data_IF_807337062354
#
_entry.id   IF_807337062354
#
_cell.length_a   1.000
_cell.length_b   1.000
_cell.length_c   1.000
_cell.angle_alpha   90.00
_cell.angle_beta   90.00
_cell.angle_gamma   90.00
#
_symmetry.space_group_name_H-M   'P 1'
#
loop_
_entity.id
_entity.type
_entity.pdbx_description
1 polymer ?
#
# COMPACT_ATOMS: atom_id res chain seq x y z
N UNK A 1 47.05 47.55 -13.16
CA UNK A 1 46.58 46.24 -12.72
C UNK A 1 45.50 46.00 -11.55
N UNK A 2 44.26 46.28 -11.64
CA UNK A 2 42.88 45.71 -11.03
C UNK A 2 41.50 45.53 -11.68
N UNK A 3 41.59 44.56 -13.29
CA UNK A 3 40.14 44.05 -13.51
C UNK A 3 40.27 42.79 -14.37
N UNK A 4 39.92 41.64 -13.92
CA UNK A 4 40.01 40.24 -13.90
C UNK A 4 39.71 39.63 -12.49
N UNK A 5 39.15 39.93 -10.96
CA UNK A 5 39.14 38.95 -10.06
C UNK A 5 37.88 38.83 -9.42
N UNK A 6 36.83 39.12 -10.45
CA UNK A 6 35.16 38.92 -9.85
C UNK A 6 34.79 38.24 -10.60
N UNK A 7 35.28 37.17 -11.90
CA UNK A 7 34.21 36.30 -12.13
C UNK A 7 34.66 34.77 -12.18
N UNK A 8 35.55 34.65 -11.29
CA UNK A 8 35.42 32.81 -10.57
C UNK A 8 34.96 32.88 -9.36
N UNK A 9 34.13 33.79 -8.92
CA UNK A 9 33.54 33.83 -7.24
C UNK A 9 31.83 32.64 -7.66
N UNK A 10 31.36 33.56 -8.91
CA UNK A 10 30.43 33.03 -9.20
C UNK A 10 29.62 31.45 -10.22
N UNK A 11 30.98 30.76 -10.87
CA UNK A 11 30.91 29.62 -10.70
C UNK A 11 31.15 28.37 -10.29
N UNK A 12 31.54 28.83 -8.71
CA UNK A 12 31.90 27.91 -8.02
C UNK A 12 30.47 27.62 -7.10
N UNK A 13 29.29 28.78 -6.71
CA UNK A 13 28.26 28.48 -5.84
C UNK A 13 26.87 27.93 -6.96
N UNK A 14 27.24 27.55 -8.32
CA UNK A 14 25.93 26.93 -8.86
C UNK A 14 26.63 25.97 -9.32
N UNK A 15 27.62 25.04 -9.24
CA UNK A 15 28.15 23.69 -9.20
C UNK A 15 28.22 23.02 -7.92
N UNK A 16 27.36 22.99 -6.28
CA UNK A 16 27.33 23.03 -5.58
C UNK A 16 26.14 22.64 -4.77
N UNK A 17 24.58 22.65 -5.99
CA UNK A 17 23.37 22.62 -5.97
C UNK A 17 22.98 21.63 -6.74
N UNK A 18 23.74 20.69 -7.47
CA UNK A 18 23.75 19.87 -8.57
C UNK A 18 24.40 18.48 -8.33
N UNK A 19 23.48 17.55 -7.31
CA UNK A 19 23.72 16.18 -6.82
C UNK A 19 23.39 16.02 -5.77
N UNK A 20 22.70 16.55 -4.64
CA UNK A 20 21.76 15.64 -4.20
C UNK A 20 20.50 15.21 -4.57
N UNK A 21 20.77 14.17 -5.24
CA UNK A 21 19.70 12.38 -5.44
C UNK A 21 19.10 12.84 -4.14
N UNK A 22 17.69 13.38 -4.06
CA UNK A 22 17.08 13.55 -3.17
C UNK A 22 16.56 11.52 -3.13
N UNK A 23 17.05 11.13 -2.28
CA UNK A 23 17.14 9.49 -1.89
C UNK A 23 16.22 9.59 -1.69
N UNK A 24 15.19 8.59 -2.19
CA UNK A 24 13.80 8.17 -1.88
C UNK A 24 14.40 7.83 -0.15
N UNK A 25 13.23 8.66 0.66
CA UNK A 25 13.53 8.68 2.42
C UNK A 25 13.41 6.93 2.13
N UNK A 26 14.15 5.49 2.44
CA UNK A 26 13.37 4.95 3.13
C UNK A 26 12.15 4.76 3.57
N UNK A 27 11.09 3.36 3.49
CA UNK A 27 9.94 2.88 4.31
C UNK A 27 10.29 3.34 5.30
N UNK A 28 11.00 3.11 6.09
CA UNK A 28 11.59 3.14 7.31
C UNK A 28 11.11 4.40 7.98
N UNK A 29 11.81 5.79 6.91
CA UNK A 29 12.16 6.76 7.89
C UNK A 29 10.75 7.69 7.89
N UNK A 30 9.76 7.19 7.11
CA UNK A 30 8.15 7.42 6.73
C UNK A 30 8.04 8.09 8.39
N UNK A 31 7.54 6.29 8.68
CA UNK A 31 6.54 6.22 10.27
C UNK A 31 7.09 7.01 11.13
N UNK A 32 8.32 7.43 11.40
CA UNK A 32 8.18 8.70 12.84
C UNK A 32 7.65 9.77 12.49
N UNK A 33 7.44 10.48 11.63
CA UNK A 33 7.28 11.37 10.80
C UNK A 33 5.66 11.49 10.38
N UNK A 34 4.75 9.91 10.76
CA UNK A 34 3.24 10.12 10.47
C UNK A 34 2.67 11.04 11.21
N UNK A 35 2.01 12.23 10.91
CA UNK A 35 0.69 12.61 11.56
C UNK A 35 -0.42 12.02 11.31
N UNK A 36 -0.81 11.78 12.74
CA UNK A 36 -1.80 10.38 12.58
C UNK A 36 -2.92 11.61 13.41
N UNK A 37 -4.21 11.94 12.36
CA UNK A 37 -5.03 12.28 13.11
C UNK A 37 -6.37 11.72 13.58
N UNK A 38 -6.93 11.90 14.87
CA UNK A 38 -8.43 11.34 14.89
C UNK A 38 -8.02 9.80 15.86
N UNK A 39 -6.54 9.76 16.84
CA UNK A 39 -6.45 8.75 17.53
C UNK A 39 -7.20 9.39 19.02
N UNK A 40 -7.36 7.86 19.50
CA UNK A 40 -7.95 8.08 21.29
C UNK A 40 -7.48 8.02 22.33
N UNK A 41 -6.05 7.15 21.54
CA UNK A 41 -4.96 7.02 22.92
C UNK A 41 -3.81 6.63 22.46
N UNK A 42 -2.43 6.61 23.52
CA UNK A 42 -1.67 6.35 23.13
C UNK A 42 -1.19 5.01 22.55
N UNK A 43 -1.81 4.10 23.12
CA UNK A 43 -1.82 2.54 22.15
C UNK A 43 -2.23 2.38 21.00
N UNK A 44 -3.75 3.40 20.76
CA UNK A 44 -4.18 3.07 19.73
C UNK A 44 -3.29 3.86 18.68
N UNK A 45 -2.04 5.05 18.33
CA UNK A 45 -0.94 5.17 17.97
C UNK A 45 -0.41 4.26 17.65
N UNK A 46 0.36 4.12 18.63
CA UNK A 46 1.08 2.84 18.33
C UNK A 46 1.06 1.58 17.69
N UNK A 47 0.16 1.10 18.19
CA UNK A 47 -0.54 0.08 17.46
C UNK A 47 -0.69 0.18 15.82
N UNK A 48 -1.37 1.98 15.42
CA UNK A 48 -1.29 1.89 14.15
C UNK A 48 -0.28 2.25 13.21
N UNK A 49 1.55 2.42 14.12
CA UNK A 49 2.24 2.89 13.62
C UNK A 49 2.54 1.31 13.54
N UNK A 50 2.47 0.42 14.28
CA UNK A 50 3.08 -1.01 14.39
C UNK A 50 2.34 -1.75 12.71
N UNK A 51 1.20 -1.13 12.58
CA UNK A 51 0.74 -1.83 11.82
C UNK A 51 1.52 -1.52 10.11
N UNK A 52 1.57 0.24 9.85
CA UNK A 52 2.46 0.57 9.01
C UNK A 52 3.72 0.14 8.76
N UNK A 53 4.47 -0.07 10.24
CA UNK A 53 5.75 -0.18 9.87
C UNK A 53 5.50 -1.82 9.26
N UNK A 54 4.34 -2.61 9.90
CA UNK A 54 4.72 -4.27 9.42
C UNK A 54 4.80 -4.40 7.86
N UNK A 55 3.98 -3.09 7.45
CA UNK A 55 3.47 -3.18 6.22
C UNK A 55 4.53 -2.62 5.46
N UNK A 56 5.24 -1.83 5.73
CA UNK A 56 6.48 -1.52 5.11
C UNK A 56 7.37 -2.20 5.26
N UNK A 57 7.79 -2.65 6.08
CA UNK A 57 9.10 -3.83 6.53
C UNK A 57 9.13 -5.09 5.23
N UNK A 58 7.52 -5.19 5.21
CA UNK A 58 7.14 -6.76 4.20
C UNK A 58 7.89 -6.01 2.58
N UNK A 59 6.90 -4.80 2.67
CA UNK A 59 7.28 -4.07 0.76
C UNK A 59 9.07 -4.20 0.87
N UNK A 60 9.14 -3.75 1.87
CA UNK A 60 10.98 -3.17 1.72
C UNK A 60 11.67 -5.29 1.73
N UNK A 61 10.86 -6.48 1.79
CA UNK A 61 11.41 -7.83 2.45
C UNK A 61 12.19 -8.40 1.12
N UNK A 62 12.86 -9.18 0.83
CA UNK A 62 13.29 -9.94 -0.06
C UNK A 62 12.42 -10.81 -0.31
N UNK A 63 11.34 -11.61 0.77
CA UNK A 63 10.56 -12.75 0.57
C UNK A 63 9.00 -11.62 -0.49
N UNK A 64 9.08 -10.57 -0.41
CA UNK A 64 8.23 -9.81 -0.87
C UNK A 64 8.13 -9.79 -2.13
N UNK A 65 9.55 -9.30 -2.57
CA UNK A 65 10.17 -9.08 -4.21
C UNK A 65 10.16 -10.55 -4.66
N UNK A 66 10.39 -11.17 -4.21
CA UNK A 66 10.51 -12.92 -4.81
C UNK A 66 9.25 -13.19 -5.01
N UNK A 67 8.34 -13.53 -4.18
CA UNK A 67 6.80 -13.63 -4.17
C UNK A 67 6.08 -12.95 -5.19
N UNK A 68 6.70 -11.73 -5.13
CA UNK A 68 5.89 -10.90 -6.66
C UNK A 68 5.94 -11.10 -7.67
N UNK A 69 7.76 -11.24 -7.86
CA UNK A 69 8.50 -11.92 -9.31
C UNK A 69 7.72 -13.03 -9.28
N UNK A 70 7.48 -14.27 -8.58
CA UNK A 70 7.22 -15.24 -9.06
C UNK A 70 6.07 -15.63 -9.85
N UNK A 71 5.02 -14.56 -10.04
CA UNK A 71 3.84 -14.37 -10.44
C UNK A 71 3.53 -13.73 -11.81
N UNK A 72 4.93 -13.71 -12.11
CA UNK A 72 5.12 -13.12 -13.87
C UNK A 72 4.22 -13.56 -14.11
N UNK A 73 4.26 -15.21 -14.87
CA UNK A 73 3.66 -16.06 -15.14
C UNK A 73 2.20 -15.78 -15.49
N UNK A 74 1.54 -15.43 -14.17
CA UNK A 74 0.24 -15.42 -14.12
C UNK A 74 -0.12 -13.92 -14.04
N UNK A 75 0.22 -13.47 -14.09
CA UNK A 75 -0.08 -11.72 -14.07
C UNK A 75 1.01 -10.76 -15.20
N UNK A 76 0.75 -11.70 -16.49
CA UNK A 76 1.67 -10.77 -17.67
C UNK A 76 1.60 -9.68 -17.63
N UNK A 77 0.41 -8.86 -17.34
CA UNK A 77 0.35 -7.60 -17.60
C UNK A 77 -0.84 -7.22 -16.42
N UNK A 78 0.12 -5.99 -15.35
CA UNK A 78 -1.18 -5.53 -14.59
C UNK A 78 -1.32 -4.14 -14.67
N UNK A 79 -2.63 -3.35 -14.50
CA UNK A 79 -3.28 -2.32 -14.81
C UNK A 79 -2.53 -1.42 -13.20
N UNK A 80 -1.33 0.19 -13.94
CA UNK A 80 -1.07 0.11 -12.72
C UNK A 80 -1.64 1.76 -12.31
N UNK A 81 -1.82 2.73 -13.16
CA UNK A 81 -2.57 3.41 -13.53
C UNK A 81 -3.00 4.04 -14.97
N UNK A 82 -3.72 5.10 -15.34
CA UNK A 82 -4.53 5.11 -16.58
C UNK A 82 -3.46 5.55 -17.50
N UNK A 83 -2.55 6.01 -17.42
CA UNK A 83 -1.12 6.31 -18.15
C UNK A 83 -0.53 5.19 -18.18
N UNK A 84 -0.30 3.67 -17.27
CA UNK A 84 0.22 3.09 -17.49
C UNK A 84 -0.28 1.44 -17.11
N UNK A 85 -1.17 1.18 -18.15
CA UNK A 85 -2.62 0.07 -18.58
C UNK A 85 -1.73 -1.12 -18.51
N UNK A 86 -0.92 -1.33 -18.68
CA UNK A 86 -0.31 -2.60 -18.65
C UNK A 86 1.08 -2.67 -18.20
N UNK A 87 1.64 -3.12 -17.24
CA UNK A 87 2.53 -3.58 -16.59
C UNK A 87 3.27 -4.64 -16.37
N UNK A 88 4.69 -4.68 -16.43
CA UNK A 88 5.12 -6.31 -16.26
C UNK A 88 5.13 -6.23 -14.63
N UNK A 89 5.25 -7.48 -14.25
CA UNK A 89 5.66 -7.93 -12.78
C UNK A 89 6.69 -6.98 -12.27
N UNK A 90 8.19 -7.57 -13.35
CA UNK A 90 9.21 -7.03 -12.62
C UNK A 90 9.23 -5.29 -13.00
N UNK A 91 8.53 -4.68 -13.54
CA UNK A 91 8.42 -2.89 -13.87
C UNK A 91 7.78 -2.89 -12.08
N UNK A 92 6.75 -3.79 -12.30
CA UNK A 92 5.60 -3.20 -10.90
C UNK A 92 6.76 -3.22 -9.51
N UNK A 93 7.68 -4.39 -9.41
CA UNK A 93 8.21 -4.51 -8.34
C UNK A 93 9.27 -3.21 -8.49
N UNK A 94 10.18 -2.73 -9.28
CA UNK A 94 10.88 -1.83 -9.40
C UNK A 94 10.04 0.10 -9.13
N UNK A 95 8.95 -0.49 -9.51
CA UNK A 95 7.95 0.75 -9.04
C UNK A 95 7.61 0.63 -6.88
N UNK A 96 7.22 -0.53 -6.88
CA UNK A 96 7.15 -0.21 -5.31
C UNK A 96 8.80 -0.37 -4.42
N UNK A 97 9.62 -1.00 -4.94
CA UNK A 97 10.89 -0.73 -4.68
C UNK A 97 11.29 0.77 -4.89
N UNK A 98 10.71 1.43 -5.26
CA UNK A 98 11.40 3.15 -5.42
C UNK A 98 12.63 2.82 -6.52
N UNK A 99 12.60 2.21 -7.04
CA UNK A 99 13.75 1.85 -8.13
C UNK A 99 13.51 2.50 -9.75
N UNK A 100 12.11 2.61 -10.00
CA UNK A 100 12.22 3.63 -11.43
C UNK A 100 12.35 5.02 -10.91
N UNK A 101 13.08 5.98 -11.50
CA UNK A 101 13.59 7.47 -11.77
C UNK A 101 12.57 8.42 -11.52
N UNK A 102 12.55 9.48 -10.36
CA UNK A 102 11.16 10.53 -10.35
C UNK A 102 10.30 9.48 -9.69
N UNK A 103 9.84 8.06 -9.28
CA UNK A 103 9.02 7.78 -8.31
C UNK A 103 9.51 8.49 -6.86
N UNK A 104 8.47 8.87 -5.93
CA UNK A 104 8.81 8.74 -4.62
C UNK A 104 8.07 8.61 -3.87
N UNK A 105 7.66 8.48 -2.58
CA UNK A 105 6.56 8.42 -1.41
C UNK A 105 6.05 9.84 -1.13
N UNK A 106 5.03 9.91 -1.23
CA UNK A 106 4.08 11.75 -0.86
C UNK A 106 4.07 11.30 0.75
N UNK A 107 4.71 11.84 2.21
CA UNK A 107 4.02 11.98 3.26
C UNK A 107 2.88 12.36 3.33
N UNK A 108 1.52 11.35 3.76
CA UNK A 108 0.36 12.19 3.93
C UNK A 108 -0.16 11.97 5.50
N UNK A 109 -0.96 13.04 5.63
CA UNK A 109 -0.98 12.47 6.89
C UNK A 109 -2.18 11.17 7.30
N UNK A 110 -2.48 10.64 8.26
CA UNK A 110 -2.96 9.60 8.41
C UNK A 110 -4.41 9.78 9.13
N UNK A 111 -5.62 9.48 9.21
CA UNK A 111 -6.97 9.69 9.45
C UNK A 111 -7.63 8.45 9.93
N UNK A 112 -7.76 8.46 11.39
CA UNK A 112 -8.41 7.60 11.70
C UNK A 112 -9.92 7.72 12.14
N UNK A 113 -10.83 6.66 11.56
CA UNK A 113 -12.18 6.82 11.68
C UNK A 113 -13.07 5.72 11.80
N UNK A 114 -14.30 5.93 12.10
CA UNK A 114 -15.38 4.91 12.48
C UNK A 114 -14.84 4.15 14.11
N UNK A 115 -15.73 3.13 14.21
CA UNK A 115 -15.72 2.31 15.48
C UNK A 115 -15.74 0.91 15.50
N UNK A 116 -14.82 0.53 16.39
CA UNK A 116 -13.95 -0.75 16.31
C UNK A 116 -15.05 -2.75 16.05
N UNK A 117 -16.55 -1.83 16.08
CA UNK A 117 -17.17 -2.60 15.85
C UNK A 117 -17.70 -3.79 14.12
N UNK A 118 -17.31 -4.66 13.86
CA UNK A 118 -18.34 -5.12 12.75
C UNK A 118 -19.75 -5.01 12.25
N UNK A 119 -20.46 -4.10 13.27
CA UNK A 119 -21.60 -4.55 13.28
C UNK A 119 -22.60 -3.48 12.75
N UNK A 120 -21.80 -2.67 11.85
CA UNK A 120 -23.23 -1.77 11.42
C UNK A 120 -22.60 -2.14 9.44
N UNK A 121 -23.31 -2.00 8.85
CA UNK A 121 -24.01 -2.88 7.07
C UNK A 121 -23.75 -1.14 6.12
N UNK A 122 -23.30 -0.28 6.95
CA UNK A 122 -22.48 1.18 6.68
C UNK A 122 -21.14 1.66 6.56
N UNK A 123 -20.41 0.46 7.33
CA UNK A 123 -19.13 0.86 7.24
C UNK A 123 -18.39 -0.15 6.31
N UNK A 124 -19.16 -1.45 5.52
CA UNK A 124 -18.65 -2.03 4.26
C UNK A 124 -17.52 -1.19 3.52
N UNK A 125 -17.99 0.27 3.12
CA UNK A 125 -17.21 1.30 2.09
C UNK A 125 -16.87 1.86 2.42
N UNK A 126 -15.95 1.83 3.76
CA UNK A 126 -14.49 2.52 4.07
C UNK A 126 -13.81 1.91 5.09
N UNK A 127 -13.11 1.01 4.31
CA UNK A 127 -11.81 0.10 5.43
C UNK A 127 -10.63 1.30 5.42
N UNK A 128 -10.32 1.26 3.95
CA UNK A 128 -9.23 2.30 4.40
C UNK A 128 -9.43 3.13 3.11
N UNK A 129 -8.57 4.10 2.88
CA UNK A 129 -8.73 5.21 1.75
C UNK A 129 -7.71 6.37 1.49
N UNK A 130 -6.72 6.55 0.26
CA UNK A 130 -5.70 7.86 0.31
C UNK A 130 -6.22 7.95 -0.86
N UNK A 131 -5.93 9.45 -0.44
CA UNK A 131 -6.95 10.69 -1.37
C UNK A 131 -7.31 12.02 -0.98
N UNK A 132 -8.13 12.27 -1.39
CA UNK A 132 -8.64 13.42 -0.92
C UNK A 132 -9.99 13.30 0.29
N UNK A 133 -9.17 13.26 1.40
CA UNK A 133 -10.38 12.84 2.49
C UNK A 133 -11.05 14.43 3.37
N UNK A 134 -12.35 14.24 3.59
CA UNK A 134 -12.64 14.68 4.06
C UNK A 134 -13.02 14.41 6.06
N UNK A 135 -12.04 15.40 6.96
CA UNK A 135 -12.06 14.83 8.44
C UNK A 135 -12.30 15.66 9.10
N UNK A 136 -13.90 16.02 9.60
CA UNK A 136 -13.93 17.36 10.92
C UNK A 136 -14.34 18.18 10.08
N UNK A 137 -14.63 18.07 8.67
CA UNK A 137 -14.63 19.20 7.97
C UNK A 137 -13.78 20.19 7.18
N UNK A 138 -12.63 19.81 7.40
CA UNK A 138 -11.43 20.03 6.84
C UNK A 138 -10.65 18.94 5.43
N UNK A 139 -11.13 19.90 4.24
CA UNK A 139 -10.12 18.64 3.27
C UNK A 139 -8.45 18.26 3.49
N UNK A 140 -7.95 16.97 3.36
CA UNK A 140 -7.17 16.90 3.67
C UNK A 140 -6.34 16.07 2.40
N UNK A 141 -5.87 16.92 1.67
CA UNK A 141 -5.52 16.33 -0.02
C UNK A 141 -4.43 15.66 0.60
N UNK A 142 -4.54 14.16 -0.32
CA UNK A 142 -4.02 13.11 -0.12
C UNK A 142 -3.72 12.46 1.27
N UNK A 143 -4.57 12.08 2.21
CA UNK A 143 -4.84 11.96 3.34
C UNK A 143 -4.80 9.99 3.41
N UNK A 144 -4.37 9.56 3.73
CA UNK A 144 -4.73 8.27 4.27
C UNK A 144 -5.67 8.01 5.24
N UNK A 145 -6.47 7.78 4.88
CA UNK A 145 -7.79 7.21 5.75
C UNK A 145 -8.24 5.76 6.27
N UNK A 146 -7.76 5.55 7.79
CA UNK A 146 -7.97 3.82 7.97
C UNK A 146 -8.98 3.71 8.98
N UNK A 147 -10.21 2.99 8.46
CA UNK A 147 -11.24 2.35 9.72
C UNK A 147 -10.35 1.30 10.75
N UNK A 148 -10.52 1.85 11.94
CA UNK A 148 -10.77 1.16 13.17
C UNK A 148 -10.95 -0.18 13.16
N UNK A 149 -11.74 -0.54 11.95
CA UNK A 149 -11.74 -2.20 12.15
C UNK A 149 -10.56 -2.54 11.46
N UNK A 150 -9.33 -2.20 10.82
CA UNK A 150 -8.11 -2.63 10.69
C UNK A 150 -7.17 -3.18 12.02
N UNK A 151 -7.35 -1.87 12.98
CA UNK A 151 -6.91 -2.04 14.11
C UNK A 151 -7.32 -2.83 15.08
N UNK A 152 -8.41 -3.21 14.81
CA UNK A 152 -8.96 -4.27 15.57
C UNK A 152 -8.88 -5.72 15.21
N UNK A 153 -9.14 -5.66 13.71
CA UNK A 153 -8.34 -7.48 13.22
C UNK A 153 -6.99 -7.11 13.76
N UNK A 154 -5.89 -6.47 13.52
CA UNK A 154 -4.68 -6.49 13.74
C UNK A 154 -4.67 -6.59 15.23
N UNK A 155 -5.10 -6.47 15.92
CA UNK A 155 -5.07 -6.68 17.43
C UNK A 155 -5.26 -8.18 17.47
N UNK A 156 -5.99 -9.28 17.15
CA UNK A 156 -6.34 -10.28 17.02
C UNK A 156 -5.29 -11.13 16.96
N UNK A 157 -5.24 -12.29 17.98
CA UNK A 157 -4.81 -13.17 17.94
C UNK A 157 -4.61 -14.09 16.40
N UNK A 158 -5.49 -14.59 15.59
CA UNK A 158 -5.48 -15.18 14.42
C UNK A 158 -4.90 -14.22 13.51
N UNK A 159 -3.90 -15.18 12.80
CA UNK A 159 -3.42 -14.25 12.33
C UNK A 159 -3.53 -14.21 10.46
N UNK A 160 -4.73 -15.22 10.51
CA UNK A 160 -5.81 -14.23 9.58
C UNK A 160 -6.23 -13.08 9.43
N UNK A 161 -6.83 -12.53 10.30
CA UNK A 161 -7.38 -11.51 10.68
C UNK A 161 -6.01 -10.21 10.70
N UNK A 162 -4.97 -10.33 11.19
CA UNK A 162 -3.98 -9.87 11.07
C UNK A 162 -3.33 -9.29 9.83
N UNK A 163 -3.03 -10.44 8.96
CA UNK A 163 -2.93 -10.82 7.45
C UNK A 163 -4.33 -9.44 6.59
N UNK A 164 -5.06 -9.83 6.76
CA UNK A 164 -6.35 -8.36 6.36
C UNK A 164 -6.03 -6.96 6.46
N UNK A 165 -5.51 -6.40 7.61
CA UNK A 165 -5.24 -5.38 8.19
C UNK A 165 -4.28 -5.04 7.51
N UNK A 166 -2.94 -6.03 7.26
CA UNK A 166 -1.51 -5.64 6.24
C UNK A 166 -2.17 -5.47 4.94
N UNK A 167 -2.89 -6.46 4.20
CA UNK A 167 -3.21 -6.35 2.73
C UNK A 167 -3.80 -4.86 2.78
N UNK A 168 -4.93 -4.05 3.54
CA UNK A 168 -5.58 -3.04 3.23
C UNK A 168 -4.16 -1.92 3.53
N UNK A 169 -3.48 -1.83 4.49
CA UNK A 169 -2.89 -0.88 4.62
C UNK A 169 -1.78 -0.77 3.52
N UNK A 170 -0.96 -2.03 3.08
CA UNK A 170 -0.04 -2.40 2.14
C UNK A 170 -0.58 -1.60 1.13
N UNK A 171 -1.80 -1.70 0.74
CA UNK A 171 -2.93 -1.28 -0.36
C UNK A 171 -2.81 -0.03 -0.53
N UNK A 172 -3.21 0.64 0.72
CA UNK A 172 -3.20 2.28 0.40
C UNK A 172 -2.00 2.73 0.53
N UNK A 173 -1.12 2.31 0.82
CA UNK A 173 0.40 2.75 0.98
C UNK A 173 0.82 2.92 -0.82
N UNK A 174 0.67 2.16 -1.62
CA UNK A 174 1.05 1.89 -3.25
C UNK A 174 0.40 3.33 -3.71
N UNK A 175 -1.05 3.52 -2.88
CA UNK A 175 -1.57 5.12 -3.21
C UNK A 175 -0.34 6.29 -3.36
N UNK A 176 0.17 5.95 -2.16
CA UNK A 176 1.19 7.35 -1.96
C UNK A 176 2.48 7.71 -2.73
N UNK A 177 2.79 5.68 -3.55
CA UNK A 177 4.01 6.51 -4.41
C UNK A 177 3.81 7.41 -5.62
N UNK A 178 4.14 8.49 -5.61
CA UNK A 178 4.10 9.51 -6.57
C UNK A 178 5.43 10.11 -7.55
N UNK A 179 4.82 10.16 -9.53
CA UNK A 179 5.30 10.36 -10.43
C UNK A 179 5.93 11.80 -9.87
N UNK A 180 5.66 12.50 -9.25
CA UNK A 180 6.20 13.91 -8.84
C UNK A 180 6.69 14.23 -7.49
N UNK A 181 7.55 15.08 -7.32
CA UNK A 181 8.25 15.05 -5.89
C UNK A 181 7.37 15.88 -4.89
N UNK A 182 6.70 16.67 -5.30
CA UNK A 182 5.70 17.74 -5.09
C UNK A 182 4.44 17.41 -5.07
N UNK A 183 3.93 17.11 -5.73
CA UNK A 183 2.41 16.71 -5.91
C UNK A 183 1.77 15.22 -5.69
N UNK A 184 0.71 15.11 -5.77
CA UNK A 184 0.11 14.03 -5.43
C UNK A 184 -0.57 13.55 -6.57
N UNK A 185 0.54 12.93 -7.09
CA UNK A 185 0.61 12.12 -8.88
C UNK A 185 0.71 10.17 -8.86
N UNK A 186 -0.59 10.15 -8.47
CA UNK A 186 -0.64 8.59 -7.98
C UNK A 186 0.70 7.51 -8.88
N UNK A 187 1.37 7.17 -8.95
CA UNK A 187 2.02 6.07 -9.87
C UNK A 187 1.38 4.80 -9.95
N UNK A 188 0.18 4.80 -8.33
CA UNK A 188 -0.77 3.33 -8.40
C UNK A 188 -1.82 3.74 -8.43
N UNK A 189 -2.57 3.64 -8.85
CA UNK A 189 -4.25 4.55 -8.70
C UNK A 189 -5.50 2.61 -8.80
N UNK A 190 -6.29 2.86 -8.36
CA UNK A 190 -7.46 2.26 -8.37
C UNK A 190 -8.55 2.28 -9.71
N UNK A 191 -8.35 3.71 -9.89
CA UNK A 191 -9.68 4.50 -10.46
C UNK A 191 -8.86 5.35 -11.55
N UNK A 192 -9.40 5.42 -13.13
CA UNK A 192 -9.44 7.09 -13.55
C UNK A 192 -10.25 7.96 -12.76
N UNK A 193 -9.81 9.16 -12.89
CA UNK A 193 -10.30 10.28 -12.47
C UNK A 193 -11.77 10.23 -12.38
N UNK A 194 -12.46 9.86 -11.10
CA UNK A 194 -14.29 9.72 -10.68
C UNK A 194 -14.57 8.35 -11.69
N UNK A 195 -13.75 7.26 -12.21
CA UNK A 195 -14.74 6.36 -13.03
C UNK A 195 -13.81 4.85 -12.82
N UNK A 196 -14.86 3.67 -12.49
CA UNK A 196 -14.35 2.28 -12.42
C UNK A 196 -13.59 2.27 -13.28
N UNK A 197 -12.43 1.46 -13.36
CA UNK A 197 -11.54 0.80 -14.49
C UNK A 197 -12.28 -0.21 -15.11
N UNK A 198 -12.44 -0.02 -16.39
CA UNK A 198 -13.38 -1.46 -17.22
C UNK A 198 -11.88 -2.11 -17.87
N UNK A 199 -11.16 -2.40 -16.89
CA UNK A 199 -9.93 -3.34 -17.19
C UNK A 199 -10.35 -4.62 -16.57
N UNK A 200 -10.12 -5.89 -17.25
CA UNK A 200 -9.99 -7.31 -16.99
C UNK A 200 -8.74 -7.82 -16.43
N UNK A 201 -7.71 -6.18 -16.53
CA UNK A 201 -6.17 -6.80 -16.18
C UNK A 201 -6.29 -6.66 -14.23
N UNK A 202 -5.83 -7.16 -13.74
CA UNK A 202 -5.41 -7.01 -12.03
C UNK A 202 -4.76 -5.84 -12.38
N UNK A 203 -5.71 -5.02 -10.99
CA UNK A 203 -4.80 -3.85 -10.44
C UNK A 203 -4.20 -3.76 -9.63
N UNK A 204 -2.78 -3.27 -9.47
CA UNK A 204 -1.27 -3.19 -8.87
C UNK A 204 -1.45 -2.52 -7.41
N UNK A 205 -2.39 -2.23 -6.88
CA UNK A 205 -2.64 -2.24 -5.63
C UNK A 205 -3.29 -2.96 -5.04
N UNK A 206 -4.32 -3.57 -5.61
CA UNK A 206 -5.42 -5.03 -4.73
C UNK A 206 -4.25 -6.35 -4.78
N UNK A 207 -3.48 -6.28 -6.39
CA UNK A 207 -2.32 -7.56 -6.32
C UNK A 207 -1.33 -7.38 -5.43
N UNK A 208 -1.04 -6.29 -5.40
CA UNK A 208 0.20 -6.22 -4.13
C UNK A 208 0.15 -6.22 -2.52
N UNK A 209 -1.26 -5.88 -2.19
CA UNK A 209 -2.37 -6.17 -0.73
C UNK A 209 -2.37 -7.48 -0.80
N UNK A 210 -2.49 -8.01 -1.57
CA UNK A 210 -2.72 -9.49 -1.68
C UNK A 210 -1.41 -10.70 -1.59
N UNK A 211 -0.34 -9.78 -1.98
CA UNK A 211 0.99 -10.67 -2.37
C UNK A 211 1.41 -9.93 -0.96
N UNK A 212 1.61 -8.47 -0.38
CA UNK A 212 1.98 -8.49 0.59
C UNK A 212 1.51 -9.80 2.44
N UNK A 213 -0.43 -9.83 1.92
CA UNK A 213 -0.92 -10.58 2.29
C UNK A 213 -0.29 -12.34 3.04
N UNK A 214 -0.08 -12.48 1.59
CA UNK A 214 0.16 -13.90 1.51
C UNK A 214 1.22 -14.29 2.02
N UNK A 215 2.37 -13.37 1.95
CA UNK A 215 3.86 -13.36 2.26
C UNK A 215 3.99 -13.34 3.51
N UNK A 216 3.34 -12.17 4.20
CA UNK A 216 2.99 -12.41 6.03
C UNK A 216 2.95 -13.91 6.38
N UNK A 217 1.61 -14.24 5.82
CA UNK A 217 0.92 -15.77 5.91
C UNK A 217 2.02 -17.02 5.65
N UNK A 218 2.92 -16.82 5.03
CA UNK A 218 4.02 -17.58 4.55
C UNK A 218 4.68 -17.62 5.46
N UNK A 219 5.32 -16.51 6.16
CA UNK A 219 6.05 -16.72 7.10
C UNK A 219 5.54 -16.96 8.73
N UNK A 220 4.09 -16.73 8.88
CA UNK A 220 3.31 -17.43 9.91
C UNK A 220 3.40 -19.17 9.90
N UNK A 221 4.18 -19.43 8.35
CA UNK A 221 3.60 -20.97 8.49
C UNK A 221 2.14 -21.72 8.40
N UNK A 222 1.06 -20.45 7.60
CA UNK A 222 0.08 -20.46 7.34
C UNK A 222 -0.50 -20.42 5.79
N UNK A 223 0.47 -20.32 4.76
CA UNK A 223 0.45 -20.57 3.57
C UNK A 223 2.15 -21.29 3.23
N UNK A 224 1.52 -22.48 2.97
CA UNK A 224 2.95 -23.36 2.89
C UNK A 224 3.27 -22.70 1.30
N UNK A 225 5.43 -23.65 1.28
CA UNK A 225 6.09 -22.79 0.17
C UNK A 225 5.20 -23.45 -1.03
N UNK A 226 5.36 -23.04 -1.77
CA UNK A 226 4.35 -22.81 -3.17
C UNK A 226 2.63 -22.66 -3.36
N UNK A 227 2.17 -22.51 -2.10
CA UNK A 227 0.89 -21.98 -1.78
C UNK A 227 0.77 -20.33 -2.20
N UNK A 228 1.43 -19.48 -2.20
CA UNK A 228 1.59 -18.06 -2.58
C UNK A 228 0.43 -17.63 -4.13
N UNK A 229 0.24 -18.82 -5.37
CA UNK A 229 -0.69 -18.72 -5.88
C UNK A 229 -2.14 -18.50 -5.56
N UNK A 230 -2.09 -20.10 -4.88
CA UNK A 230 -3.58 -20.06 -4.52
C UNK A 230 -3.91 -18.95 -3.66
N UNK A 231 -3.54 -18.44 -2.56
CA UNK A 231 -3.46 -17.69 -1.34
C UNK A 231 -3.64 -16.14 -2.48
N UNK A 232 -3.22 -15.91 -3.06
CA UNK A 232 -3.55 -14.54 -4.14
C UNK A 232 -4.53 -15.09 -4.77
N UNK A 233 -5.43 -16.08 -5.42
CA UNK A 233 -6.59 -16.04 -5.62
C UNK A 233 -7.72 -16.16 -4.64
N UNK A 234 -7.49 -16.49 -3.35
CA UNK A 234 -8.35 -16.38 -2.36
C UNK A 234 -8.75 -14.76 -1.93
N UNK A 235 -7.98 -14.14 -2.17
CA UNK A 235 -8.03 -12.38 -1.86
C UNK A 235 -8.33 -11.67 -3.25
N UNK A 236 -7.91 -12.08 -4.08
CA UNK A 236 -8.16 -11.21 -4.84
C UNK A 236 -7.28 -10.44 -5.78
N UNK A 237 -7.45 -10.35 -6.52
CA UNK A 237 -6.17 -9.10 -7.62
C UNK A 237 -7.21 -7.70 -8.30
N UNK A 238 -8.34 -7.82 -8.05
CA UNK A 238 -8.95 -6.72 -8.88
C UNK A 238 -10.25 -5.95 -7.54
N UNK A 239 -10.42 -6.53 -6.94
CA UNK A 239 -10.77 -6.02 -5.76
C UNK A 239 -10.61 -6.94 -4.41
N UNK A 240 -10.48 -6.13 -3.20
CA UNK A 240 -10.42 -7.30 -1.85
C UNK A 240 -11.76 -7.53 -1.42
N UNK A 241 -11.84 -9.03 -1.12
CA UNK A 241 -13.37 -8.96 -0.37
C UNK A 241 -13.04 -9.45 1.16
N UNK A 242 -13.10 -7.93 2.20
CA UNK A 242 -12.81 -8.37 3.22
C UNK A 242 -13.46 -9.46 4.37
N UNK A 243 -14.79 -10.03 3.54
CA UNK A 243 -15.20 -11.25 4.47
C UNK A 243 -14.51 -12.14 4.36
N UNK A 244 -14.13 -12.41 3.21
CA UNK A 244 -13.11 -13.83 3.58
C UNK A 244 -11.93 -14.18 4.74
N UNK A 245 -11.46 -12.73 5.16
CA UNK A 245 -10.43 -12.91 6.29
C UNK A 245 -11.17 -13.52 7.01
N UNK A 246 -12.54 -13.14 7.74
CA UNK A 246 -13.02 -13.90 8.77
C UNK A 246 -13.56 -15.50 8.92
N UNK A 247 -13.61 -16.12 7.61
CA UNK A 247 -14.14 -17.37 7.00
C UNK A 247 -12.74 -18.45 7.41
N UNK A 248 -11.28 -18.00 7.81
CA UNK A 248 -10.39 -19.01 7.90
C UNK A 248 -9.77 -18.88 9.18
N UNK A 249 -10.64 -19.54 10.22
CA UNK A 249 -10.41 -19.45 11.61
C UNK A 249 -9.79 -20.54 12.22
N UNK A 250 -8.94 -20.69 13.51
CA UNK A 250 -8.62 -22.16 14.24
C UNK A 250 -7.53 -22.52 13.04
N UNK A 251 -6.07 -21.84 12.60
CA UNK A 251 -5.09 -22.75 11.60
C UNK A 251 -5.69 -23.21 11.05
N UNK A 252 -6.78 -23.39 9.56
CA UNK A 252 -7.13 -23.72 8.96
C UNK A 252 -6.17 -23.30 7.58
N UNK A 253 -5.92 -24.18 6.71
CA UNK A 253 -5.41 -23.59 5.56
C UNK A 253 -6.07 -22.39 4.39
N UNK A 254 -5.19 -21.40 4.00
CA UNK A 254 -6.03 -20.32 3.00
C UNK A 254 -6.29 -20.86 1.80
N UNK A 255 -6.87 -22.02 1.44
CA UNK A 255 -7.34 -22.55 0.24
C UNK A 255 -8.95 -22.26 -0.09
N UNK A 256 -8.97 -22.35 -1.55
CA UNK A 256 -10.20 -21.76 -2.16
C UNK A 256 -10.69 -23.18 -1.61
N UNK A 257 -11.77 -23.16 -1.42
CA UNK A 257 -12.54 -23.91 -1.01
C UNK A 257 -14.71 -23.67 -0.91
N UNK A 258 -15.64 -24.80 -0.88
CA UNK A 258 -16.76 -24.49 -0.87
C UNK A 258 -17.16 -24.01 0.21
N UNK A 259 -17.97 -22.71 0.37
CA UNK A 259 -18.83 -22.08 1.01
C UNK A 259 -18.20 -20.94 1.61
N UNK A 260 -16.51 -20.55 0.98
CA UNK A 260 -15.91 -19.41 0.97
C UNK A 260 -17.12 -18.01 0.47
N UNK A 261 -17.25 -17.14 0.79
CA UNK A 261 -17.75 -16.00 -0.02
C UNK A 261 -17.43 -15.46 -1.24
N UNK A 262 -18.39 -15.45 -2.21
CA UNK A 262 -17.70 -15.07 -3.38
C UNK A 262 -16.44 -14.25 -3.84
N UNK A 263 -15.66 -14.33 -4.57
CA UNK A 263 -14.55 -13.01 -4.46
C UNK A 263 -15.54 -11.91 -4.77
N UNK A 264 -14.39 -10.65 -4.50
CA UNK A 264 -15.27 -9.09 -4.77
C UNK A 264 -14.85 -9.51 -6.59
N UNK A 265 -16.01 -8.14 -6.62
CA UNK A 265 -16.55 -8.02 -8.27
C UNK A 265 -15.38 -7.31 -8.48
N UNK A 266 -14.70 -7.15 -9.98
CA UNK A 266 -14.06 -6.22 -10.31
C UNK A 266 -14.49 -4.73 -10.14
N UNK A 267 -13.73 -3.47 -9.72
CA UNK A 267 -13.88 -1.90 -9.27
C UNK A 267 -14.54 -1.70 -10.80
#
# INVERSE_FOLDING_TARGET
>A
MQKFLKYAAFAAMVLASAGKTIAAEPLESVSSHLRIDGVASQEERELLQSLIQTSNDLLASPHFEENLLSLEGDYPEIFANPEWQAVSMRRLTDIVALREPGLTIIPVPVALFGSEAYSDNTMFNYVARTGSTHFNGIDLPGAMSIGRVNMYRYRQNDVVDKSCAINTITHERLHQISRSPDKFDHAIADTFANKRTNTTLPLASYLVGAVAQCTWLQEQGRVPSGGLKSCVQVFGTQNFNNERCSQFVDGQDVVDRKGLAKPAEPL
#
